data_IF_046926647660
#
_entry.id   IF_046926647660
#
_cell.length_a   1.000
_cell.length_b   1.000
_cell.length_c   1.000
_cell.angle_alpha   90.00
_cell.angle_beta   90.00
_cell.angle_gamma   90.00
#
_symmetry.space_group_name_H-M   'P 1'
#
loop_
_entity.id
_entity.type
_entity.pdbx_description
1 polymer ?
#
# COMPACT_ATOMS: atom_id res chain seq x y z
N UNK A 1 -0.72 0.89 14.49
CA UNK A 1 -1.22 -0.08 13.73
C UNK A 1 -0.73 -0.70 12.39
N UNK A 2 -0.14 0.39 11.76
CA UNK A 2 1.24 0.23 10.49
C UNK A 2 2.47 -0.41 10.73
N UNK A 3 2.31 -0.07 11.97
CA UNK A 3 3.80 -0.59 12.27
C UNK A 3 3.92 -2.07 12.67
N UNK A 4 2.60 -2.42 13.03
CA UNK A 4 2.51 -4.17 13.60
C UNK A 4 2.35 -4.70 11.74
N UNK A 5 1.89 -4.41 11.05
CA UNK A 5 1.69 -4.86 9.55
C UNK A 5 3.24 -4.74 8.92
N UNK A 6 3.74 -3.82 9.08
CA UNK A 6 5.29 -3.85 8.91
C UNK A 6 6.20 -4.89 9.49
N UNK A 7 6.38 -5.14 10.55
CA UNK A 7 6.92 -6.16 11.41
C UNK A 7 6.88 -7.71 11.05
N UNK A 8 5.10 -7.74 11.11
CA UNK A 8 5.19 -9.16 9.83
C UNK A 8 4.96 -9.25 8.42
N UNK A 9 5.10 -7.89 7.30
CA UNK A 9 5.52 -8.25 6.21
C UNK A 9 7.40 -8.56 6.49
N UNK A 10 7.62 -7.74 6.93
CA UNK A 10 9.08 -7.66 7.18
C UNK A 10 9.49 -9.30 7.32
N UNK A 11 9.13 -9.92 7.98
CA UNK A 11 9.15 -11.22 8.61
C UNK A 11 9.29 -11.78 7.50
N UNK A 12 7.86 -12.05 6.55
CA UNK A 12 7.50 -12.63 5.26
C UNK A 12 8.58 -12.15 3.94
N UNK A 13 9.05 -10.85 4.10
CA UNK A 13 10.07 -10.62 3.20
C UNK A 13 11.55 -11.27 3.69
N UNK A 14 11.62 -11.85 4.61
CA UNK A 14 13.25 -12.59 5.08
C UNK A 14 12.69 -13.68 5.07
N UNK A 15 11.66 -14.47 5.09
CA UNK A 15 11.47 -16.09 4.88
C UNK A 15 11.57 -16.05 3.15
N UNK A 16 10.97 -14.79 2.56
CA UNK A 16 11.13 -15.56 0.91
C UNK A 16 12.11 -14.83 0.56
N UNK A 17 13.50 -14.30 0.91
CA UNK A 17 14.40 -13.79 0.11
C UNK A 17 15.66 -14.46 1.31
N UNK A 18 16.75 -14.72 0.52
CA UNK A 18 17.66 -15.24 0.88
C UNK A 18 19.27 -14.27 1.17
N UNK A 19 19.96 -14.43 2.09
CA UNK A 19 20.91 -13.66 2.07
C UNK A 19 21.92 -14.01 1.11
N UNK A 20 22.90 -12.99 0.67
CA UNK A 20 23.10 -12.66 -0.65
C UNK A 20 24.73 -11.48 -0.26
N UNK A 21 25.90 -12.29 -0.39
CA UNK A 21 27.30 -11.55 -0.51
C UNK A 21 27.42 -10.77 -1.50
N UNK A 22 27.09 -9.81 -1.50
CA UNK A 22 27.70 -8.70 -2.46
C UNK A 22 29.27 -9.08 -3.48
N UNK A 23 30.25 -9.25 -2.44
CA UNK A 23 31.39 -8.95 -2.61
C UNK A 23 32.09 -10.31 -2.94
N UNK A 24 30.98 -11.12 -2.65
CA UNK A 24 31.53 -12.57 -3.58
C UNK A 24 30.45 -13.35 -4.83
N UNK A 25 29.41 -12.45 -4.40
CA UNK A 25 28.33 -12.36 -5.57
C UNK A 25 27.83 -13.74 -5.50
N UNK A 26 27.47 -14.21 -4.38
CA UNK A 26 26.36 -15.64 -4.14
C UNK A 26 25.80 -15.89 -3.32
N UNK A 27 24.62 -16.33 -3.00
CA UNK A 27 23.99 -17.19 -1.64
C UNK A 27 24.44 -17.42 -1.07
N UNK A 28 24.23 -16.88 0.33
CA UNK A 28 24.92 -17.26 1.50
C UNK A 28 23.68 -17.75 2.46
N UNK A 29 22.68 -18.92 2.51
CA UNK A 29 22.35 -19.52 3.41
C UNK A 29 22.18 -19.69 5.04
N UNK A 30 23.38 -19.81 5.37
CA UNK A 30 24.13 -19.73 6.52
C UNK A 30 24.17 -18.60 7.28
N UNK A 31 23.91 -17.53 6.85
CA UNK A 31 23.70 -16.50 7.46
C UNK A 31 25.54 -15.83 7.07
N UNK A 32 26.53 -15.93 6.81
CA UNK A 32 27.55 -15.85 6.41
C UNK A 32 28.30 -16.41 5.30
N UNK A 33 28.94 -15.20 4.33
CA UNK A 33 30.00 -16.21 3.15
C UNK A 33 30.69 -16.86 3.67
N UNK A 34 31.21 -18.25 2.46
CA UNK A 34 31.54 -19.49 2.87
C UNK A 34 33.15 -18.98 2.14
N UNK A 35 33.12 -17.94 1.17
CA UNK A 35 34.47 -17.30 0.52
C UNK A 35 35.05 -16.54 1.44
N UNK A 36 34.71 -15.14 2.06
CA UNK A 36 35.16 -13.44 2.37
C UNK A 36 34.98 -13.90 3.58
N UNK A 37 34.20 -15.10 4.70
CA UNK A 37 33.72 -14.96 6.00
C UNK A 37 32.88 -13.57 6.55
N UNK A 38 32.41 -12.49 5.20
CA UNK A 38 31.25 -11.61 5.61
C UNK A 38 30.04 -11.93 5.78
N UNK A 39 29.75 -11.62 6.90
CA UNK A 39 27.88 -11.58 7.49
C UNK A 39 27.50 -10.39 7.11
N UNK A 40 28.30 -9.61 6.97
CA UNK A 40 27.22 -8.53 6.09
C UNK A 40 26.78 -8.61 4.62
N UNK A 41 25.50 -8.96 4.70
CA UNK A 41 24.84 -9.42 3.46
C UNK A 41 23.67 -9.39 3.31
N UNK A 42 23.18 -8.71 1.71
CA UNK A 42 21.95 -8.14 1.20
C UNK A 42 20.94 -9.11 1.00
N UNK A 43 19.72 -8.54 0.90
CA UNK A 43 18.52 -9.92 0.76
C UNK A 43 18.61 -10.00 -1.12
N UNK A 44 18.20 -11.47 -1.74
CA UNK A 44 18.35 -11.52 -2.62
C UNK A 44 16.55 -11.69 -2.80
N UNK A 45 16.17 -11.78 -3.81
CA UNK A 45 15.04 -12.30 -4.12
C UNK A 45 14.74 -13.04 -5.59
N UNK A 46 14.50 -14.28 -5.89
CA UNK A 46 14.49 -14.87 -6.95
C UNK A 46 13.76 -14.26 -8.25
N UNK A 47 14.40 -13.57 -9.26
CA UNK A 47 13.66 -13.61 -10.68
C UNK A 47 13.83 -11.64 -9.91
N UNK A 48 13.77 -11.11 -9.08
CA UNK A 48 13.45 -9.66 -8.76
C UNK A 48 14.62 -8.68 -8.40
N UNK A 49 15.99 -9.40 -7.88
CA UNK A 49 17.26 -8.85 -7.25
C UNK A 49 17.58 -8.73 -6.00
N UNK A 50 18.47 -7.93 -5.90
CA UNK A 50 19.62 -7.79 -4.78
C UNK A 50 20.03 -6.56 -4.01
N UNK A 51 19.40 -6.08 -2.86
CA UNK A 51 19.50 -4.74 -1.99
C UNK A 51 19.39 -5.26 -1.02
N UNK A 52 20.09 -3.90 -0.33
CA UNK A 52 20.17 -3.81 1.12
C UNK A 52 18.66 -3.95 2.05
N UNK A 53 18.20 -4.81 2.79
CA UNK A 53 17.36 -4.09 3.40
C UNK A 53 16.14 -5.46 3.25
N UNK A 54 14.63 -4.90 3.92
CA UNK A 54 13.24 -5.56 3.09
C UNK A 54 12.59 -4.66 2.20
N UNK A 55 12.55 -3.43 2.76
CA UNK A 55 11.72 -2.39 2.28
C UNK A 55 11.26 -2.53 0.66
N UNK A 56 12.22 -3.28 -0.44
CA UNK A 56 12.15 -3.00 -1.85
C UNK A 56 11.26 -4.76 -2.01
N UNK A 57 11.44 -5.45 -1.24
CA UNK A 57 10.69 -6.57 -1.21
C UNK A 57 9.70 -6.36 -0.93
N UNK A 58 9.07 -5.93 0.26
CA UNK A 58 8.19 -5.21 1.01
C UNK A 58 7.41 -4.86 0.02
N UNK A 59 7.58 -3.91 -1.05
CA UNK A 59 7.43 -3.15 -1.87
C UNK A 59 6.43 -4.34 -3.13
N UNK A 60 7.28 -5.34 -3.44
CA UNK A 60 7.06 -6.15 -4.23
C UNK A 60 6.21 -7.71 -4.32
N UNK A 61 5.78 -7.77 -2.45
CA UNK A 61 4.97 -8.43 -2.04
C UNK A 61 3.30 -7.31 -1.72
N UNK A 62 3.60 -6.34 -1.72
CA UNK A 62 2.39 -5.36 -2.17
C UNK A 62 1.64 -5.52 -3.41
N UNK A 63 2.13 -5.84 -4.46
CA UNK A 63 1.45 -5.79 -5.56
C UNK A 63 0.72 -6.76 -6.02
N UNK A 64 0.61 -8.06 -4.97
CA UNK A 64 -0.67 -8.96 -4.85
C UNK A 64 -1.35 -8.49 -4.38
N UNK A 65 -1.44 -7.12 -3.82
CA UNK A 65 -3.09 -6.86 -3.20
C UNK A 65 -3.03 -5.63 -4.32
N UNK A 66 -4.73 -5.76 -4.65
CA UNK A 66 -5.12 -4.62 -5.11
C UNK A 66 -5.32 -3.27 -4.82
N UNK A 67 -4.62 -1.80 -5.17
CA UNK A 67 -4.76 -0.83 -4.56
C UNK A 67 -6.25 -0.49 -4.08
N UNK A 68 -6.33 0.55 -3.40
CA UNK A 68 -7.48 1.23 -3.13
C UNK A 68 -7.61 2.63 -3.73
N UNK A 69 -8.65 2.64 -5.20
CA UNK A 69 -9.55 3.26 -5.84
C UNK A 69 -9.84 4.41 -5.05
N UNK A 70 -8.80 5.57 -4.53
CA UNK A 70 -9.48 6.68 -3.43
C UNK A 70 -10.71 7.29 -4.11
N UNK A 71 -10.72 7.53 -5.32
CA UNK A 71 -11.69 8.67 -5.59
C UNK A 71 -12.57 7.95 -6.18
N UNK A 72 -12.80 6.63 -6.83
CA UNK A 72 -13.77 5.90 -6.89
C UNK A 72 -14.32 5.41 -5.36
N UNK A 73 -14.10 5.24 -4.63
CA UNK A 73 -14.34 4.51 -3.20
C UNK A 73 -14.93 5.88 -2.94
N UNK A 74 -14.29 7.34 -2.78
CA UNK A 74 -14.99 8.32 -2.37
C UNK A 74 -16.08 8.59 -3.19
N UNK A 75 -16.38 8.76 -4.37
CA UNK A 75 -17.64 8.39 -5.44
C UNK A 75 -18.80 7.90 -4.76
N UNK A 76 -19.01 6.86 -4.65
CA UNK A 76 -19.15 5.65 -3.90
C UNK A 76 -19.64 6.00 -2.41
N UNK A 77 -19.20 6.57 -1.44
CA UNK A 77 -19.49 7.31 -0.07
C UNK A 77 -20.30 8.59 -0.21
N UNK A 78 -19.96 9.16 -1.49
CA UNK A 78 -20.58 10.61 -1.71
C UNK A 78 -22.13 10.02 -2.27
N UNK A 79 -22.52 9.30 -3.24
CA UNK A 79 -23.25 8.43 -3.30
C UNK A 79 -24.30 8.00 -2.36
N UNK A 80 -23.55 7.44 -1.92
CA UNK A 80 -24.54 6.53 -0.29
C UNK A 80 -24.28 7.54 -0.01
N UNK A 81 -24.42 8.53 0.63
CA UNK A 81 -24.73 9.54 1.62
C UNK A 81 -25.45 10.94 1.17
N UNK A 82 -25.35 11.41 -0.21
CA UNK A 82 -25.96 12.23 -0.84
C UNK A 82 -26.99 12.09 -1.74
N UNK A 83 -28.03 13.12 -1.59
CA UNK A 83 -28.68 12.71 -3.31
C UNK A 83 -27.87 12.66 -4.74
N UNK A 84 -28.18 12.15 -5.55
CA UNK A 84 -27.91 11.70 -6.39
C UNK A 84 -28.09 13.02 -7.64
N UNK A 85 -28.74 13.90 -7.31
CA UNK A 85 -29.28 14.96 -8.70
C UNK A 85 -29.50 16.13 -7.29
N UNK A 86 -28.78 17.66 -7.63
CA UNK A 86 -29.64 18.59 -6.51
C UNK A 86 -29.76 19.69 -7.84
N UNK A 87 -30.74 20.59 -7.41
CA UNK A 87 -31.30 21.77 -7.61
C UNK A 87 -30.69 22.91 -8.14
N UNK A 88 -30.46 23.67 -9.18
CA UNK A 88 -29.42 24.25 -9.89
C UNK A 88 -30.84 25.10 -10.79
N UNK A 89 -30.92 26.25 -9.76
CA UNK A 89 -32.33 27.05 -10.39
C UNK A 89 -33.14 25.88 -10.51
N UNK A 90 -33.89 25.85 -12.14
CA UNK A 90 -34.90 25.14 -12.65
C UNK A 90 -34.39 23.62 -13.50
N UNK A 91 -33.03 23.92 -13.61
CA UNK A 91 -32.09 22.47 -13.72
C UNK A 91 -32.07 21.72 -12.93
N UNK A 92 -31.93 19.98 -13.14
CA UNK A 92 -31.63 18.84 -12.09
C UNK A 92 -30.41 18.90 -12.62
N UNK A 93 -29.54 18.10 -11.84
CA UNK A 93 -28.00 17.87 -11.96
C UNK A 93 -27.28 17.46 -11.22
N UNK A 94 -26.63 16.22 -12.21
CA UNK A 94 -25.69 15.43 -10.90
C UNK A 94 -24.89 15.96 -10.12
N UNK A 95 -25.34 15.35 -8.73
CA UNK A 95 -24.29 15.76 -7.80
C UNK A 95 -22.47 16.25 -7.71
N UNK A 96 -22.34 14.99 -8.19
CA UNK A 96 -21.23 14.33 -8.36
C UNK A 96 -20.64 15.02 -9.32
N UNK A 97 -21.23 15.48 -10.49
CA UNK A 97 -20.23 15.94 -11.91
C UNK A 97 -20.40 17.54 -11.57
N UNK A 98 -21.30 18.36 -10.61
CA UNK A 98 -21.00 19.82 -10.01
C UNK A 98 -20.02 19.67 -9.10
N UNK A 99 -19.60 18.94 -7.98
CA UNK A 99 -18.49 18.43 -7.32
C UNK A 99 -17.06 18.21 -8.12
N UNK A 100 -17.61 17.59 -9.33
CA UNK A 100 -15.69 17.39 -9.43
C UNK A 100 -15.47 18.37 -10.86
N UNK A 101 -16.65 18.91 -11.33
CA UNK A 101 -16.54 20.01 -12.56
C UNK A 101 -16.78 21.02 -12.12
N UNK A 102 -16.91 21.66 -11.03
CA UNK A 102 -17.24 23.47 -10.83
C UNK A 102 -16.73 23.59 -9.35
N UNK A 103 -17.07 22.26 -8.29
CA UNK A 103 -16.35 22.66 -7.18
C UNK A 103 -15.08 21.65 -7.17
N UNK A 104 -14.10 21.07 -8.10
CA UNK A 104 -12.75 20.82 -8.35
C UNK A 104 -11.76 20.50 -7.15
N UNK A 105 -11.82 21.58 -6.29
CA UNK A 105 -11.06 22.18 -5.03
C UNK A 105 -11.71 21.82 -3.97
N UNK A 106 -12.47 21.72 -3.34
CA UNK A 106 -13.98 21.64 -2.77
C UNK A 106 -13.80 20.17 -2.38
N UNK A 107 -13.78 19.36 -3.83
CA UNK A 107 -14.18 18.04 -3.72
C UNK A 107 -13.03 17.25 -3.29
N UNK A 108 -11.83 17.63 -3.96
CA UNK A 108 -10.09 17.53 -3.65
C UNK A 108 -9.65 17.49 -2.11
N UNK A 109 -10.29 18.49 -1.54
CA UNK A 109 -10.00 18.79 0.18
C UNK A 109 -10.93 17.52 1.06
N UNK A 110 -12.20 17.70 0.73
CA UNK A 110 -13.12 16.63 0.92
C UNK A 110 -12.71 15.04 0.79
N UNK A 111 -12.12 14.96 -0.26
CA UNK A 111 -11.24 13.61 -0.63
C UNK A 111 -10.10 13.21 0.73
N UNK A 112 -9.42 14.03 0.79
CA UNK A 112 -8.13 13.77 1.38
C UNK A 112 -8.80 13.72 3.31
N UNK A 113 -9.41 14.85 3.28
CA UNK A 113 -10.18 14.81 4.88
C UNK A 113 -10.77 13.28 4.96
N UNK A 114 -11.47 12.67 3.86
CA UNK A 114 -12.20 11.42 4.06
C UNK A 114 -11.15 10.30 3.65
N UNK A 115 -10.09 10.26 2.61
CA UNK A 115 -8.68 9.71 3.46
C UNK A 115 -8.46 9.48 4.70
N UNK A 116 -7.96 10.69 5.03
CA UNK A 116 -7.46 10.66 6.50
C UNK A 116 -8.14 9.98 7.52
N UNK A 117 -9.51 10.09 7.65
CA UNK A 117 -10.54 9.28 8.20
C UNK A 117 -10.26 8.34 7.93
N UNK A 118 -10.51 7.17 7.21
CA UNK A 118 -10.74 6.30 6.79
C UNK A 118 -9.08 5.49 7.28
N UNK A 119 -8.33 6.09 7.32
CA UNK A 119 -6.71 5.76 7.94
C UNK A 119 -6.32 5.84 9.65
N UNK A 120 -7.31 6.95 9.80
CA UNK A 120 -7.73 7.09 11.61
C UNK A 120 -8.33 5.76 12.13
N UNK A 121 -9.88 5.60 11.69
CA UNK A 121 -10.76 4.31 11.52
C UNK A 121 -10.10 2.60 11.34
N UNK A 122 -8.81 3.12 10.45
CA UNK A 122 -7.83 1.41 10.11
C UNK A 122 -8.73 0.69 9.30
N UNK A 123 -9.69 1.56 8.09
CA UNK A 123 -9.96 0.89 7.31
C UNK A 123 -8.94 0.83 5.93
N UNK A 124 -8.29 1.78 5.57
CA UNK A 124 -7.02 1.78 4.87
C UNK A 124 -5.84 1.88 5.78
N UNK A 125 -4.86 1.61 5.25
CA UNK A 125 -3.25 1.51 5.79
C UNK A 125 -2.40 1.75 4.34
N UNK A 126 -1.78 2.99 4.04
CA UNK A 126 -0.46 3.29 3.18
C UNK A 126 1.13 2.78 3.97
N UNK A 127 1.84 2.37 3.28
CA UNK A 127 3.09 1.99 3.19
C UNK A 127 3.97 2.79 2.43
N UNK A 128 3.65 3.83 2.17
CA UNK A 128 4.64 4.81 1.44
C UNK A 128 4.26 6.38 1.55
N UNK A 129 3.84 6.72 2.51
CA UNK A 129 3.59 8.28 3.44
C UNK A 129 2.38 8.50 2.27
N UNK A 130 1.42 7.69 2.27
CA UNK A 130 0.07 8.33 2.20
C UNK A 130 0.01 8.62 0.74
N UNK A 131 0.62 7.49 -0.11
CA UNK A 131 0.57 7.87 -1.93
C UNK A 131 0.07 6.41 -2.18
N UNK A 132 -0.25 5.74 -2.10
CA UNK A 132 -0.61 4.44 -2.49
C UNK A 132 -1.37 3.88 -0.57
N UNK A 133 -2.84 3.24 -0.98
CA UNK A 133 -3.51 2.49 0.03
C UNK A 133 -3.95 1.16 -0.11
N UNK A 134 -4.10 0.44 0.84
CA UNK A 134 -4.54 -1.03 0.68
C UNK A 134 -5.56 -1.17 1.68
N UNK A 135 -6.57 -1.90 1.52
CA UNK A 135 -7.67 -1.96 2.92
C UNK A 135 -6.99 -3.15 3.31
N UNK A 136 -7.25 -2.83 5.02
CA UNK A 136 -6.27 -3.67 6.09
C UNK A 136 -6.95 -4.82 6.03
N UNK A 137 -8.33 -5.09 5.89
CA UNK A 137 -8.65 -6.35 5.45
C UNK A 137 -7.82 -7.23 4.41
N UNK A 138 -7.43 -6.78 3.35
CA UNK A 138 -6.71 -7.63 2.20
C UNK A 138 -5.39 -7.65 2.57
N UNK A 139 -4.61 -6.18 3.52
CA UNK A 139 -3.32 -6.74 3.88
C UNK A 139 -3.41 -8.04 5.27
N UNK A 140 -4.18 -7.59 5.98
CA UNK A 140 -4.78 -8.92 6.83
C UNK A 140 -4.59 -10.52 6.04
N UNK A 141 -5.44 -10.80 5.02
CA UNK A 141 -5.23 -11.76 4.40
C UNK A 141 -4.12 -12.23 4.03
N UNK A 142 -3.88 -11.64 3.64
CA UNK A 142 -2.36 -11.51 2.56
C UNK A 142 -1.31 -11.89 3.66
N UNK A 143 -0.84 -11.36 5.42
CA UNK A 143 -0.39 -11.81 5.90
C UNK A 143 -0.67 -13.32 6.13
N UNK A 144 -1.74 -13.68 6.43
CA UNK A 144 -2.01 -14.77 7.12
C UNK A 144 -1.82 -16.07 5.92
N UNK A 145 -2.19 -15.90 4.86
CA UNK A 145 -1.87 -16.64 3.67
C UNK A 145 -0.35 -16.76 3.19
N UNK A 146 0.57 -16.05 3.75
CA UNK A 146 2.44 -16.18 3.58
C UNK A 146 2.83 -16.14 5.36
N UNK A 147 2.40 -16.00 6.37
CA UNK A 147 2.89 -16.34 7.58
C UNK A 147 3.16 -17.80 7.88
#
# INVERSE_FOLDING_TARGET
MNEEFLEKLNEIAFQKSEPFCYGCYVICPSGRCSKCGSDDLMRHLDGVGVEWGTDWIIKELLLDIDEVDQEESFDEYLESAYEQECSVAWLKVETLRILKELCECDYRIALNDWISSEEEDGEIVSFNNGVTYYKVSAVKEYIKENS
#
